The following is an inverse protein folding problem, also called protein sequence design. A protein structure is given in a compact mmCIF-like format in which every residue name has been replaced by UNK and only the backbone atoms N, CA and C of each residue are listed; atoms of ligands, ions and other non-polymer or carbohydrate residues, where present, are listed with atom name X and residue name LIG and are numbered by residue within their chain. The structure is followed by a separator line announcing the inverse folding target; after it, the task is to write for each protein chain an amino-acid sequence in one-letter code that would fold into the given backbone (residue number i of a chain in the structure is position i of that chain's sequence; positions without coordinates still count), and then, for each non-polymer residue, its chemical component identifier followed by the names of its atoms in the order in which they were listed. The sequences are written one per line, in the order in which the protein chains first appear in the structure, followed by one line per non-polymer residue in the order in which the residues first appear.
data_IF_018402989935
#
_entry.id   IF_018402989935
#
_cell.length_a   1.000
_cell.length_b   1.000
_cell.length_c   1.000
_cell.angle_alpha   90.00
_cell.angle_beta   90.00
_cell.angle_gamma   90.00
#
_symmetry.space_group_name_H-M   'P 1'
#
loop_
_entity.id
_entity.type
_entity.pdbx_description
1 polymer ?
#
# COMPACT_ATOMS: atom_id res chain seq x y z
N UNK A 1 -11.29 9.02 14.89
CA UNK A 1 -10.13 8.81 14.63
C UNK A 1 -9.86 7.46 14.03
N UNK A 2 -9.28 7.27 13.12
CA UNK A 2 -8.70 6.47 12.56
C UNK A 2 -6.90 5.70 12.68
N UNK A 3 -6.67 4.33 12.49
CA UNK A 3 -5.56 3.47 12.78
C UNK A 3 -4.52 3.13 11.34
N UNK A 4 -3.68 3.96 11.36
CA UNK A 4 -3.22 3.31 10.21
C UNK A 4 -1.49 2.46 10.56
N UNK A 5 -1.53 1.91 10.02
CA UNK A 5 -0.08 0.88 9.99
C UNK A 5 1.00 1.44 8.55
N UNK A 6 2.20 1.89 8.86
CA UNK A 6 2.79 1.86 7.46
C UNK A 6 4.32 0.74 7.79
N UNK A 7 4.30 0.04 6.03
CA UNK A 7 5.43 -0.82 6.54
C UNK A 7 6.66 -0.81 5.39
N UNK A 8 7.71 -0.25 5.95
CA UNK A 8 8.70 0.58 5.38
C UNK A 8 9.94 -0.16 5.12
N UNK A 9 9.82 -1.44 5.82
CA UNK A 9 11.22 -1.96 6.01
C UNK A 9 11.07 -3.60 5.43
N UNK A 10 9.57 -3.76 4.99
CA UNK A 10 9.57 -5.12 4.30
C UNK A 10 9.44 -5.38 2.95
N UNK A 11 9.27 -6.78 2.74
CA UNK A 11 8.82 -7.17 1.28
C UNK A 11 7.77 -7.44 1.24
N UNK A 12 7.43 -7.81 -0.44
CA UNK A 12 5.93 -8.25 -0.43
C UNK A 12 5.20 -9.18 0.14
N UNK A 13 6.06 -10.41 1.02
CA UNK A 13 5.66 -11.34 1.65
C UNK A 13 5.34 -10.96 3.08
N UNK A 14 6.36 -10.41 3.84
CA UNK A 14 5.95 -9.65 4.71
C UNK A 14 4.99 -8.44 5.28
N UNK A 15 4.88 -7.69 3.63
CA UNK A 15 3.61 -6.52 4.13
C UNK A 15 2.52 -7.68 4.43
N UNK A 16 2.31 -8.65 3.42
CA UNK A 16 0.89 -9.80 3.39
C UNK A 16 1.26 -10.40 5.08
N UNK A 17 2.06 -10.57 5.66
CA UNK A 17 2.09 -11.43 7.08
C UNK A 17 1.61 -10.66 7.64
N UNK A 18 1.96 -9.07 7.58
CA UNK A 18 1.53 -8.24 8.66
C UNK A 18 0.09 -7.55 8.04
N UNK A 19 -0.15 -7.35 7.01
CA UNK A 19 -1.54 -7.25 6.92
C UNK A 19 -2.60 -8.93 7.56
N UNK A 20 -2.08 -9.84 7.13
CA UNK A 20 -2.86 -10.44 8.00
C UNK A 20 -2.75 -10.97 9.47
N UNK A 21 -1.80 -10.36 10.24
CA UNK A 21 -1.78 -10.28 11.33
C UNK A 21 -3.11 -8.69 11.82
N UNK A 22 -3.67 -7.59 11.20
CA UNK A 22 -3.78 -6.36 11.61
C UNK A 22 -5.12 -5.76 11.21
N UNK A 23 -5.63 -6.58 9.91
CA UNK A 23 -6.40 -6.49 9.07
C UNK A 23 -7.72 -5.52 9.31
N UNK A 24 -8.13 -6.12 10.73
CA UNK A 24 -9.29 -6.32 11.68
C UNK A 24 -9.41 -5.02 12.64
N UNK A 25 -7.82 -4.70 12.91
CA UNK A 25 -7.87 -3.37 14.45
C UNK A 25 -7.35 -2.30 13.30
N UNK A 26 -7.18 -2.14 11.90
CA UNK A 26 -6.57 -0.93 11.41
C UNK A 26 -7.55 -0.74 10.44
N UNK A 27 -7.19 0.84 9.97
CA UNK A 27 -8.37 1.38 9.17
C UNK A 27 -7.56 1.28 7.91
N UNK A 28 -6.26 2.14 7.86
CA UNK A 28 -5.42 2.28 6.93
C UNK A 28 -4.05 1.24 6.61
N UNK A 29 -3.75 0.62 5.88
CA UNK A 29 -2.39 0.16 5.25
C UNK A 29 -1.49 0.56 4.79
N UNK A 30 -0.65 1.26 4.78
CA UNK A 30 0.31 1.56 3.78
C UNK A 30 1.34 1.02 3.56
N UNK A 31 1.51 0.65 2.31
CA UNK A 31 2.47 0.44 1.71
C UNK A 31 4.00 1.29 1.36
N UNK A 32 4.81 1.44 2.51
CA UNK A 32 5.69 2.92 2.33
C UNK A 32 6.89 2.86 1.42
N UNK A 33 7.32 3.84 0.81
CA UNK A 33 7.72 4.53 -0.20
C UNK A 33 9.12 3.06 -0.33
N UNK A 34 10.37 2.64 0.99
CA UNK A 34 11.07 2.12 0.26
C UNK A 34 10.74 0.52 0.13
N UNK A 35 9.14 0.01 0.06
CA UNK A 35 8.81 -1.25 -0.34
C UNK A 35 8.13 -0.85 -2.03
N UNK A 36 7.30 -0.23 -2.38
CA UNK A 36 7.46 0.50 -2.92
C UNK A 36 8.56 0.54 -4.51
N UNK A 37 9.67 1.24 -3.86
CA UNK A 37 10.55 1.36 -4.59
C UNK A 37 11.61 0.00 -4.38
N UNK A 38 11.35 -1.14 -4.28
CA UNK A 38 11.87 -2.19 -4.44
C UNK A 38 11.39 -3.25 -5.07
N UNK A 39 10.16 -3.22 -5.05
CA UNK A 39 8.85 -4.34 -5.37
C UNK A 39 7.78 -3.94 -6.07
N UNK A 40 7.87 -2.46 -6.63
CA UNK A 40 6.98 -1.68 -7.54
C UNK A 40 5.56 -1.88 -6.27
N UNK A 41 4.61 -1.77 -7.25
CA UNK A 41 3.43 -1.93 -6.55
C UNK A 41 2.63 -3.06 -6.23
N UNK A 42 3.60 -4.08 -6.80
CA UNK A 42 3.08 -5.13 -6.35
C UNK A 42 2.42 -5.46 -5.28
N UNK A 43 3.17 -5.18 -4.15
CA UNK A 43 2.76 -5.40 -2.60
C UNK A 43 1.19 -4.92 -2.74
N UNK A 44 0.89 -3.65 -3.30
CA UNK A 44 -0.35 -2.96 -3.18
C UNK A 44 -2.10 -3.48 -3.62
N UNK A 45 -1.51 -3.77 -5.09
CA UNK A 45 -2.19 -4.84 -5.62
C UNK A 45 -2.75 -6.00 -4.84
N UNK A 46 -1.48 -6.73 -4.47
CA UNK A 46 -1.82 -7.77 -3.81
C UNK A 46 -3.08 -7.93 -2.20
N UNK A 47 -2.10 -6.76 -1.81
CA UNK A 47 -3.12 -6.43 -0.15
C UNK A 47 -4.93 -6.55 -0.72
N UNK A 48 -4.74 -5.52 -1.60
CA UNK A 48 -6.11 -5.30 -2.00
C UNK A 48 -6.86 -6.37 -2.46
N UNK A 49 -6.23 -7.36 -3.23
CA UNK A 49 -6.96 -8.45 -3.96
C UNK A 49 -7.53 -9.55 -2.61
N UNK A 50 -6.39 -9.45 -1.34
CA UNK A 50 -7.07 -10.18 -0.18
C UNK A 50 -7.53 -9.43 0.87
N UNK A 51 -7.72 -8.51 0.60
CA UNK A 51 -8.08 -7.21 1.67
C UNK A 51 -9.12 -6.30 1.08
N UNK A 52 -10.34 -6.88 0.16
CA UNK A 52 -11.18 -5.79 -0.74
C UNK A 52 -11.37 -4.55 -0.17
N UNK A 53 -11.86 -4.67 1.49
CA UNK A 53 -12.23 -3.50 2.02
C UNK A 53 -11.29 -3.21 3.18
N UNK A 54 -10.34 -3.24 3.11
CA UNK A 54 -9.12 -2.51 3.88
C UNK A 54 -8.86 -1.13 2.90
N UNK A 55 -8.44 -0.30 3.10
CA UNK A 55 -8.07 1.08 2.84
C UNK A 55 -6.29 0.66 2.71
N UNK A 56 -5.91 0.82 1.56
CA UNK A 56 -4.87 0.97 1.02
C UNK A 56 -4.21 2.13 0.63
N UNK A 57 -2.92 2.72 0.88
CA UNK A 57 -2.11 3.97 0.84
C UNK A 57 -1.13 3.36 0.42
N UNK A 58 -0.66 3.69 -0.87
CA UNK A 58 0.49 3.79 -1.43
C UNK A 58 1.20 5.15 -1.14
N UNK A 59 2.23 4.98 -0.31
CA UNK A 59 2.87 6.21 -0.20
C UNK A 59 4.38 5.81 -1.07
N UNK A 60 3.94 6.37 -2.50
CA UNK A 60 4.87 6.98 -3.82
C UNK A 60 5.36 7.99 -3.77
N UNK A 61 5.67 9.06 -2.58
CA UNK A 61 5.89 10.08 -2.66
C UNK A 61 6.03 10.82 -4.34
N UNK A 62 4.85 11.08 -4.63
CA UNK A 62 5.42 11.17 -6.10
C UNK A 62 5.53 12.58 -6.38
N UNK A 63 6.87 13.16 -6.88
CA UNK A 63 7.62 14.24 -7.14
C UNK A 63 7.11 14.91 -8.36
N UNK A 64 7.37 13.99 -9.68
CA UNK A 64 7.18 14.65 -11.00
C UNK A 64 6.62 13.18 -11.48
N UNK A 65 5.76 13.28 -12.79
CA UNK A 65 5.25 12.26 -13.48
C UNK A 65 3.89 11.95 -12.60
N UNK A 66 3.14 12.88 -12.09
CA UNK A 66 2.27 12.90 -10.85
C UNK A 66 1.11 12.38 -11.54
N UNK A 67 0.38 11.99 -12.83
CA UNK A 67 -0.90 11.52 -13.55
C UNK A 67 -0.30 9.91 -13.85
N UNK A 68 0.80 9.96 -14.68
CA UNK A 68 1.73 8.84 -14.69
C UNK A 68 1.50 7.52 -13.38
N UNK A 69 2.48 8.31 -12.77
CA UNK A 69 2.35 7.33 -11.42
C UNK A 69 1.23 6.92 -10.75
N UNK A 70 0.19 8.14 -10.19
CA UNK A 70 -1.13 7.95 -9.70
C UNK A 70 -1.63 7.27 -10.36
N UNK A 71 -2.10 6.69 -11.49
CA UNK A 71 -2.64 6.21 -13.07
C UNK A 71 -2.16 4.40 -12.63
N UNK A 72 -0.62 4.32 -12.38
CA UNK A 72 -0.29 3.26 -12.10
C UNK A 72 -0.65 2.69 -10.67
N UNK A 73 -0.67 3.35 -9.88
CA UNK A 73 -1.09 3.47 -8.55
C UNK A 73 -2.23 2.80 -8.16
N UNK A 74 -3.39 3.56 -8.87
CA UNK A 74 -4.83 3.60 -9.14
C UNK A 74 -5.12 2.30 -9.68
N UNK A 75 -4.01 1.93 -10.47
CA UNK A 75 -4.44 0.42 -11.71
C UNK A 75 -4.22 -0.33 -10.56
N UNK A 76 -3.28 -0.48 -9.67
CA UNK A 76 -2.37 -1.28 -8.47
C UNK A 76 -3.57 -1.52 -7.48
N UNK A 77 -4.75 -0.43 -7.31
CA UNK A 77 -6.12 -0.53 -6.73
C UNK A 77 -5.84 0.32 -5.41
N UNK A 78 -4.86 0.87 -5.33
CA UNK A 78 -4.64 1.76 -4.14
C UNK A 78 -6.17 2.78 -4.10
N UNK A 79 -6.36 3.04 -2.83
CA UNK A 79 -7.47 4.05 -2.05
C UNK A 79 -7.09 5.31 -1.90
N UNK A 80 -5.55 5.31 -1.46
CA UNK A 80 -5.29 6.75 -1.45
C UNK A 80 -3.93 6.56 -2.06
N UNK A 81 -3.07 7.51 -2.69
CA UNK A 81 -1.99 7.61 -3.44
C UNK A 81 -1.29 9.17 -3.05
N UNK A 82 -0.21 9.03 -1.98
CA UNK A 82 0.93 9.78 -1.21
C UNK A 82 2.40 9.98 -1.79
#
# INVERSE_FOLDING_TARGET
MKLQIATDIANTETVFSIADAVHDVIDILEVGTPVITKEGLTPVYHVKQRYPNLCVLADTKIVDGEAIECEDACKAHADIVM
#
